data_IF_789034654141
#
_entry.id   IF_789034654141
#
_cell.length_a   1.000
_cell.length_b   1.000
_cell.length_c   1.000
_cell.angle_alpha   90.00
_cell.angle_beta   90.00
_cell.angle_gamma   90.00
#
_symmetry.space_group_name_H-M   'P 1'
#
loop_
_entity.id
_entity.type
_entity.pdbx_description
1 polymer ?
#
# COMPACT_ATOMS: atom_id res chain seq x y z
N UNK A 1 -70.01 41.45 -54.90
CA UNK A 1 -68.88 40.62 -54.86
C UNK A 1 -67.64 41.34 -54.09
N UNK A 2 -67.26 40.97 -53.00
CA UNK A 2 -65.84 40.88 -52.31
C UNK A 2 -65.23 39.91 -51.28
N UNK A 3 -64.43 38.94 -51.77
CA UNK A 3 -64.00 38.29 -51.23
C UNK A 3 -63.43 38.27 -49.66
N UNK A 4 -63.00 37.17 -48.71
CA UNK A 4 -62.88 36.93 -48.06
C UNK A 4 -61.12 37.51 -47.46
N UNK A 5 -60.47 37.68 -46.42
CA UNK A 5 -59.48 36.85 -46.25
C UNK A 5 -59.09 37.41 -44.96
N UNK A 6 -59.12 36.81 -43.90
CA UNK A 6 -58.35 36.96 -42.38
C UNK A 6 -56.54 37.19 -42.24
N UNK A 7 -56.09 38.12 -41.38
CA UNK A 7 -55.22 37.86 -40.44
C UNK A 7 -54.67 38.73 -39.17
N UNK A 8 -54.52 37.41 -38.35
CA UNK A 8 -53.30 38.31 -37.06
C UNK A 8 -53.54 39.66 -36.53
N UNK A 9 -53.66 39.21 -35.13
CA UNK A 9 -52.73 39.54 -33.99
C UNK A 9 -53.14 39.45 -32.65
N UNK A 10 -52.13 39.27 -31.70
CA UNK A 10 -52.26 39.10 -30.45
C UNK A 10 -53.01 38.05 -29.56
N UNK A 11 -52.73 36.91 -29.19
CA UNK A 11 -52.53 36.90 -27.62
C UNK A 11 -51.51 35.64 -27.80
N UNK A 12 -50.26 36.17 -27.33
CA UNK A 12 -49.03 35.20 -26.92
C UNK A 12 -47.87 35.85 -26.33
N UNK A 13 -48.01 35.87 -24.99
CA UNK A 13 -47.11 36.77 -24.24
C UNK A 13 -47.06 36.46 -22.97
N UNK A 14 -46.76 35.38 -22.29
CA UNK A 14 -46.79 35.12 -20.80
C UNK A 14 -46.54 33.94 -20.57
N UNK A 15 -45.81 32.93 -21.01
CA UNK A 15 -45.28 31.60 -20.38
C UNK A 15 -43.83 31.44 -20.57
N UNK A 16 -42.94 32.35 -19.99
CA UNK A 16 -41.60 31.70 -20.18
C UNK A 16 -40.88 33.04 -19.06
N UNK A 17 -40.38 32.26 -17.78
CA UNK A 17 -39.50 32.54 -16.79
C UNK A 17 -39.78 32.08 -15.75
N UNK A 18 -39.78 30.90 -16.00
CA UNK A 18 -39.29 29.58 -14.49
C UNK A 18 -37.63 29.01 -14.26
N UNK A 19 -36.73 29.95 -14.85
CA UNK A 19 -34.86 29.53 -14.55
C UNK A 19 -34.90 29.02 -13.64
N UNK A 20 -35.65 27.44 -13.42
CA UNK A 20 -34.77 26.88 -12.16
C UNK A 20 -33.08 27.67 -12.07
N UNK A 21 -32.70 28.25 -11.12
CA UNK A 21 -31.87 28.14 -10.41
C UNK A 21 -31.11 27.10 -10.22
N UNK A 22 -30.72 25.98 -10.79
CA UNK A 22 -29.91 24.63 -10.58
C UNK A 22 -28.69 25.43 -10.06
N UNK A 23 -28.14 25.64 -8.27
CA UNK A 23 -26.93 25.91 -8.25
C UNK A 23 -25.72 25.22 -9.34
N UNK A 24 -25.44 26.58 -9.93
CA UNK A 24 -24.19 26.00 -10.84
C UNK A 24 -22.97 25.61 -10.00
N UNK A 25 -22.99 23.98 -10.54
CA UNK A 25 -21.60 22.90 -9.79
C UNK A 25 -20.68 24.04 -10.51
N UNK A 26 -20.00 24.52 -9.74
CA UNK A 26 -18.37 25.06 -9.76
C UNK A 26 -17.62 24.27 -9.95
N UNK A 27 -17.15 23.52 -10.67
CA UNK A 27 -15.94 22.96 -11.09
C UNK A 27 -14.60 22.82 -9.96
N UNK A 28 -13.88 22.05 -9.60
CA UNK A 28 -12.53 22.40 -8.65
C UNK A 28 -11.89 22.92 -9.69
N UNK A 29 -11.32 24.05 -10.19
CA UNK A 29 -9.86 24.66 -10.44
C UNK A 29 -8.44 23.76 -10.46
N UNK A 30 -7.63 23.52 -11.61
CA UNK A 30 -6.35 23.43 -11.24
C UNK A 30 -5.73 23.18 -9.73
N UNK A 31 -5.89 24.85 -9.50
CA UNK A 31 -5.22 25.26 -8.32
C UNK A 31 -5.92 25.13 -6.88
N UNK A 32 -7.29 24.24 -7.02
CA UNK A 32 -8.04 24.05 -5.78
C UNK A 32 -6.86 23.27 -4.86
N UNK A 33 -6.94 23.29 -3.29
CA UNK A 33 -6.67 22.41 -2.55
C UNK A 33 -7.32 21.12 -2.66
N UNK A 34 -6.07 20.06 -2.38
CA UNK A 34 -6.61 18.85 -1.91
C UNK A 34 -7.99 18.30 -1.45
N UNK A 35 -8.62 17.81 -1.68
CA UNK A 35 -9.67 17.42 -0.98
C UNK A 35 -9.76 16.41 0.79
N UNK A 36 -10.02 16.78 1.64
CA UNK A 36 -9.53 15.61 2.94
C UNK A 36 -9.79 14.22 2.57
N UNK A 37 -10.74 14.08 1.83
CA UNK A 37 -10.81 12.22 1.89
C UNK A 37 -9.57 11.94 1.17
N UNK A 38 -9.30 12.40 0.17
CA UNK A 38 -8.21 11.89 -0.70
C UNK A 38 -6.62 12.00 -0.38
N UNK A 39 -6.52 13.26 0.80
CA UNK A 39 -4.88 13.73 1.53
C UNK A 39 -5.48 12.21 2.61
N UNK A 40 -6.25 12.21 3.37
CA UNK A 40 -6.47 11.13 4.50
C UNK A 40 -6.34 9.67 4.36
N UNK A 41 -6.59 9.29 2.71
CA UNK A 41 -6.11 8.21 2.64
C UNK A 41 -4.60 8.04 1.83
N UNK A 42 -3.84 8.89 1.63
CA UNK A 42 -2.45 8.74 1.75
C UNK A 42 -1.86 8.84 2.84
N UNK A 43 -2.35 9.70 3.75
CA UNK A 43 -1.91 9.50 5.43
C UNK A 43 -1.75 8.46 5.47
N UNK A 44 -3.08 7.66 5.62
CA UNK A 44 -3.06 5.81 6.09
C UNK A 44 -2.38 5.54 4.96
N UNK A 45 -1.88 5.42 4.25
CA UNK A 45 -1.08 4.36 3.10
C UNK A 45 0.64 4.81 3.80
N UNK A 46 1.05 6.22 3.90
CA UNK A 46 2.33 5.96 4.72
C UNK A 46 2.28 5.44 5.76
N UNK A 47 1.19 5.53 6.91
CA UNK A 47 1.20 5.51 8.34
C UNK A 47 0.96 3.39 7.97
N UNK A 48 1.06 2.73 7.21
CA UNK A 48 0.81 1.17 6.86
C UNK A 48 2.07 1.24 6.22
N UNK A 49 2.86 1.50 5.57
CA UNK A 49 4.17 2.04 4.60
C UNK A 49 5.37 1.74 6.22
N UNK A 50 5.03 2.85 6.90
CA UNK A 50 5.77 2.49 8.35
C UNK A 50 6.45 1.55 8.94
N UNK A 51 5.28 0.70 8.75
CA UNK A 51 4.94 -0.43 9.50
C UNK A 51 5.57 -1.41 8.84
N UNK A 52 6.04 -1.60 7.81
CA UNK A 52 6.67 -2.89 6.74
C UNK A 52 8.08 -3.52 7.36
N UNK A 53 9.21 -2.19 7.61
CA UNK A 53 10.40 -2.73 8.04
C UNK A 53 10.40 -3.25 9.15
N UNK A 54 9.54 -3.06 10.29
CA UNK A 54 9.71 -3.26 11.62
C UNK A 54 8.59 -4.81 11.68
N UNK A 55 7.68 -5.08 10.52
CA UNK A 55 6.84 -6.38 9.73
C UNK A 55 7.85 -7.62 9.90
N UNK A 56 8.39 -6.79 8.77
CA UNK A 56 9.61 -7.77 8.18
C UNK A 56 10.72 -8.48 8.79
N UNK A 57 11.40 -7.84 9.72
CA UNK A 57 12.50 -8.04 11.14
C UNK A 57 11.82 -8.85 12.06
N UNK A 58 10.05 -8.88 12.35
CA UNK A 58 9.00 -9.92 13.50
C UNK A 58 9.26 -10.89 12.31
N UNK A 59 9.16 -11.07 10.93
CA UNK A 59 9.03 -12.24 10.08
C UNK A 59 10.08 -13.01 10.34
N UNK A 60 11.20 -12.24 9.69
CA UNK A 60 12.66 -12.92 10.13
C UNK A 60 13.18 -13.68 11.27
N UNK A 61 12.93 -12.80 12.60
CA UNK A 61 13.42 -13.23 13.59
C UNK A 61 11.85 -14.33 14.21
N UNK A 62 10.82 -14.49 14.15
CA UNK A 62 9.59 -15.34 14.06
C UNK A 62 10.30 -17.10 13.52
N UNK A 63 10.90 -16.35 12.22
CA UNK A 63 11.31 -17.97 11.47
C UNK A 63 12.09 -18.40 11.96
N UNK A 64 13.66 -17.38 12.05
CA UNK A 64 14.95 -17.90 13.03
C UNK A 64 14.56 -18.69 14.88
N UNK A 65 13.54 -18.06 15.51
CA UNK A 65 13.02 -19.03 16.24
C UNK A 65 12.19 -20.23 16.12
N UNK A 66 11.71 -20.48 14.81
CA UNK A 66 11.20 -22.14 14.55
C UNK A 66 12.24 -22.69 14.37
N UNK A 67 13.10 -21.98 13.10
CA UNK A 67 14.44 -22.82 12.57
C UNK A 67 15.31 -23.36 14.21
N UNK A 68 15.05 -22.77 15.53
CA UNK A 68 16.08 -22.55 16.29
C UNK A 68 14.99 -24.22 17.33
N UNK A 69 13.67 -24.06 17.10
CA UNK A 69 12.97 -24.58 17.59
C UNK A 69 12.96 -26.41 17.02
N UNK A 70 13.05 -26.35 15.69
CA UNK A 70 13.46 -27.79 15.16
C UNK A 70 14.52 -28.08 15.48
N UNK A 71 16.00 -27.45 15.77
CA UNK A 71 17.04 -27.78 15.93
C UNK A 71 16.76 -28.53 17.22
N UNK A 72 15.94 -27.63 17.96
CA UNK A 72 16.09 -28.21 19.48
C UNK A 72 15.29 -29.78 19.68
N UNK A 73 14.05 -29.94 18.71
CA UNK A 73 13.62 -31.15 19.03
C UNK A 73 14.62 -32.13 18.23
N UNK A 74 15.93 -31.96 17.25
CA UNK A 74 16.30 -32.72 16.74
C UNK A 74 16.98 -33.48 17.91
N UNK A 75 18.01 -32.22 18.59
CA UNK A 75 18.83 -33.07 20.06
C UNK A 75 17.94 -33.65 20.87
N UNK A 76 16.84 -33.12 20.95
CA UNK A 76 16.33 -34.21 22.21
C UNK A 76 15.77 -35.58 21.71
N UNK A 77 15.52 -35.67 20.86
CA UNK A 77 15.05 -36.85 20.16
C UNK A 77 16.35 -37.54 20.02
N UNK A 78 17.91 -37.01 19.44
CA UNK A 78 19.29 -37.81 19.43
C UNK A 78 19.14 -38.32 21.30
N UNK A 79 19.37 -37.59 22.38
CA UNK A 79 19.94 -37.62 23.14
C UNK A 79 18.84 -39.10 24.02
N UNK A 80 17.48 -38.71 23.51
CA UNK A 80 16.71 -39.78 24.10
C UNK A 80 16.94 -41.12 23.40
N UNK A 81 17.05 -41.04 22.16
CA UNK A 81 17.55 -42.04 21.36
C UNK A 81 18.82 -42.75 22.28
N UNK A 82 20.24 -42.19 21.99
CA UNK A 82 21.22 -42.00 23.06
C UNK A 82 21.21 -42.97 24.28
N UNK A 83 19.71 -42.50 25.06
CA UNK A 83 19.51 -43.23 26.02
C UNK A 83 18.90 -44.62 26.03
N UNK A 84 18.53 -44.72 25.22
CA UNK A 84 17.58 -46.26 25.05
C UNK A 84 18.33 -46.85 23.78
N UNK A 85 19.40 -46.98 23.97
CA UNK A 85 20.49 -47.54 22.63
C UNK A 85 19.87 -48.84 22.67
N UNK A 86 20.10 -50.10 21.28
CA UNK A 86 19.72 -50.96 20.81
C UNK A 86 18.31 -51.22 21.33
N UNK A 87 17.42 -50.51 21.59
CA UNK A 87 16.40 -50.77 21.21
C UNK A 87 15.55 -49.95 20.02
N UNK A 88 13.53 -50.78 20.17
CA UNK A 88 12.87 -49.84 18.88
C UNK A 88 12.77 -48.47 18.99
N UNK A 89 13.23 -47.94 20.88
CA UNK A 89 12.55 -46.89 21.17
C UNK A 89 13.68 -45.98 20.06
N UNK A 90 15.20 -45.66 20.74
CA UNK A 90 16.38 -45.40 19.85
C UNK A 90 15.90 -45.62 18.58
N UNK A 91 15.90 -46.35 17.19
CA UNK A 91 14.92 -45.94 16.37
C UNK A 91 14.04 -45.25 15.62
N UNK A 92 12.78 -45.23 16.35
CA UNK A 92 11.84 -44.14 16.17
C UNK A 92 12.20 -42.82 16.20
N UNK A 93 13.20 -42.81 17.77
CA UNK A 93 14.08 -41.84 18.62
C UNK A 93 14.90 -40.74 16.83
N UNK A 94 15.63 -41.71 16.23
CA UNK A 94 16.44 -42.03 14.79
C UNK A 94 15.76 -41.03 13.64
N UNK A 95 14.29 -41.58 13.24
CA UNK A 95 13.44 -41.16 12.82
C UNK A 95 13.29 -39.53 13.08
N UNK A 96 12.58 -39.70 14.22
CA UNK A 96 11.89 -38.12 14.74
C UNK A 96 13.20 -37.05 14.39
N UNK A 97 14.51 -37.25 15.34
CA UNK A 97 15.74 -36.24 14.91
C UNK A 97 15.93 -36.62 13.46
N UNK A 98 15.95 -37.30 12.66
CA UNK A 98 16.00 -37.02 11.12
C UNK A 98 15.23 -35.64 10.50
N UNK A 99 13.87 -35.96 11.06
CA UNK A 99 12.99 -35.46 10.80
C UNK A 99 13.21 -33.73 11.16
N UNK A 100 13.78 -33.76 12.12
CA UNK A 100 13.59 -32.20 12.94
C UNK A 100 14.65 -31.93 12.20
N UNK A 101 15.84 -32.59 11.90
CA UNK A 101 16.76 -31.94 11.08
C UNK A 101 16.92 -31.88 9.74
N UNK A 102 16.37 -32.36 8.73
CA UNK A 102 15.56 -32.07 7.75
C UNK A 102 14.76 -30.88 7.50
N UNK A 103 13.57 -30.36 8.49
CA UNK A 103 12.78 -29.16 8.48
C UNK A 103 14.08 -27.99 8.91
N UNK A 104 14.84 -28.36 9.85
CA UNK A 104 15.49 -27.17 10.49
C UNK A 104 16.52 -26.34 9.00
N UNK A 105 17.02 -27.76 8.25
CA UNK A 105 17.57 -27.32 7.35
C UNK A 105 17.16 -26.71 6.00
N UNK A 106 16.06 -27.40 5.36
CA UNK A 106 14.85 -26.28 4.50
C UNK A 106 14.70 -25.00 4.99
N UNK A 107 14.30 -25.18 6.21
CA UNK A 107 14.35 -23.32 6.70
C UNK A 107 15.06 -22.83 6.42
N UNK A 108 16.63 -23.22 6.91
CA UNK A 108 17.47 -22.56 6.70
C UNK A 108 17.79 -21.84 5.45
N UNK A 109 18.02 -23.24 4.72
CA UNK A 109 18.23 -23.02 3.47
C UNK A 109 17.54 -21.64 2.73
N UNK A 110 15.90 -22.53 2.82
CA UNK A 110 15.21 -20.67 2.35
C UNK A 110 15.36 -19.58 2.37
N UNK A 111 15.05 -19.19 3.70
CA UNK A 111 15.47 -18.21 4.48
C UNK A 111 16.77 -17.49 4.00
N UNK A 112 17.84 -18.08 4.21
CA UNK A 112 19.18 -18.06 3.14
C UNK A 112 19.53 -17.59 1.65
N UNK A 113 18.78 -18.59 0.66
CA UNK A 113 18.79 -17.84 -0.76
C UNK A 113 17.86 -17.20 -0.88
N UNK A 114 16.73 -17.15 -0.63
CA UNK A 114 15.55 -16.35 -0.42
C UNK A 114 14.67 -15.43 0.12
N UNK A 115 14.60 -15.90 1.26
CA UNK A 115 13.59 -14.67 2.00
C UNK A 115 13.70 -13.67 3.05
N UNK A 116 15.25 -13.71 3.02
CA UNK A 116 16.07 -12.56 3.23
C UNK A 116 16.27 -11.37 2.52
N UNK A 117 16.33 -11.89 0.99
CA UNK A 117 16.19 -11.00 0.06
C UNK A 117 14.54 -10.24 -0.09
N UNK A 118 13.99 -10.80 -0.02
CA UNK A 118 12.49 -10.63 -0.08
C UNK A 118 12.15 -9.42 0.82
N UNK A 119 12.27 -10.43 2.29
CA UNK A 119 12.06 -9.31 2.98
C UNK A 119 12.78 -7.73 3.19
N UNK A 120 14.27 -7.98 2.96
CA UNK A 120 14.73 -6.96 2.92
C UNK A 120 14.10 -5.43 1.40
N UNK A 121 14.08 -6.40 0.42
CA UNK A 121 13.49 -5.47 -0.35
C UNK A 121 12.06 -5.42 -0.24
N UNK A 122 11.48 -5.99 -0.04
CA UNK A 122 10.10 -5.06 0.69
C UNK A 122 10.31 -4.14 1.48
N UNK A 123 10.97 -3.98 3.14
CA UNK A 123 11.09 -2.93 3.07
C UNK A 123 12.08 -1.81 2.80
N UNK A 124 13.07 -1.86 1.81
CA UNK A 124 13.32 -1.09 1.09
C UNK A 124 12.31 -0.20 0.31
N UNK A 125 11.76 -0.78 -0.63
CA UNK A 125 10.50 -0.10 -1.14
C UNK A 125 9.24 0.21 -0.69
N UNK A 126 8.96 -0.02 0.45
CA UNK A 126 8.04 0.63 1.41
C UNK A 126 8.41 1.86 1.93
N UNK A 127 9.80 1.74 2.43
CA UNK A 127 10.65 3.03 2.58
C UNK A 127 10.98 3.88 1.79
N UNK A 128 11.05 3.46 0.50
CA UNK A 128 11.49 4.51 -0.66
C UNK A 128 10.02 5.06 -0.93
N UNK A 129 8.89 4.43 -1.28
CA UNK A 129 7.32 4.89 -1.22
C UNK A 129 6.94 5.82 -0.34
N UNK A 130 7.66 5.36 1.06
CA UNK A 130 7.35 6.34 2.05
C UNK A 130 7.62 7.59 1.77
N UNK A 131 9.46 7.55 1.60
CA UNK A 131 10.00 8.91 1.02
C UNK A 131 9.41 9.56 0.21
N UNK A 132 9.02 8.93 -0.82
CA UNK A 132 7.84 10.01 -2.50
C UNK A 132 7.07 10.17 -1.56
N UNK A 133 6.39 9.37 -0.67
CA UNK A 133 4.83 10.21 -0.24
C UNK A 133 5.21 11.21 0.92
N UNK A 134 5.67 11.37 1.95
CA UNK A 134 6.18 11.88 3.22
C UNK A 134 6.90 13.66 2.68
N UNK A 135 7.28 13.80 1.68
CA UNK A 135 8.26 14.65 1.13
C UNK A 135 7.40 15.59 0.65
N UNK A 136 6.68 15.52 -0.52
CA UNK A 136 5.62 16.03 -1.28
C UNK A 136 4.37 16.36 -0.04
N UNK A 137 3.77 15.39 0.64
CA UNK A 137 2.95 15.81 1.92
C UNK A 137 3.07 16.51 2.81
N UNK A 138 4.25 16.58 2.95
CA UNK A 138 4.73 17.83 4.74
C UNK A 138 5.17 19.32 3.79
N UNK A 139 5.82 18.92 2.20
CA UNK A 139 6.08 20.63 1.22
C UNK A 139 3.94 20.82 1.35
N UNK A 140 3.13 20.34 1.09
CA UNK A 140 2.08 19.91 1.07
C UNK A 140 1.07 21.16 2.33
N UNK A 141 1.06 20.22 3.32
CA UNK A 141 0.76 20.61 4.59
C UNK A 141 1.36 21.76 5.14
N UNK A 142 2.44 22.29 4.66
CA UNK A 142 3.11 23.44 5.14
C UNK A 142 2.66 24.27 4.35
N UNK A 143 2.23 24.58 3.54
CA UNK A 143 1.65 25.76 2.35
C UNK A 143 -0.11 25.84 3.32
N UNK A 144 0.39 27.57 4.08
CA UNK A 144 -0.82 28.10 4.43
C UNK A 144 -0.43 29.26 4.77
N UNK A 145 -1.47 30.41 4.22
CA UNK A 145 -1.65 31.82 4.25
C UNK A 145 -3.05 31.92 3.73
N UNK A 146 -3.22 33.60 4.61
CA UNK A 146 -4.57 34.46 3.84
C UNK A 146 -5.28 33.53 2.43
N UNK A 147 -4.34 33.37 1.60
CA UNK A 147 -4.53 32.97 0.04
C UNK A 147 -3.74 31.84 -0.56
N UNK A 148 -3.58 30.86 0.21
CA UNK A 148 -3.14 30.18 0.21
C UNK A 148 -2.81 28.65 0.93
N UNK A 149 -3.73 27.47 0.35
CA UNK A 149 -3.93 26.39 1.29
C UNK A 149 -3.68 25.20 -0.12
N UNK A 150 -3.30 24.54 0.57
CA UNK A 150 -3.14 23.02 -0.09
C UNK A 150 -3.59 21.31 0.37
N UNK A 151 -3.89 21.86 1.44
CA UNK A 151 -4.52 20.82 2.13
C UNK A 151 -6.16 20.99 2.59
N UNK A 152 -7.35 20.77 2.21
CA UNK A 152 -8.37 21.19 2.93
C UNK A 152 -8.56 20.52 3.86
N UNK A 153 -9.84 21.19 4.75
CA UNK A 153 -9.84 20.28 5.69
C UNK A 153 -11.58 19.98 5.77
N UNK A 154 -12.32 21.09 4.84
CA UNK A 154 -13.76 21.43 5.13
C UNK A 154 -14.17 21.81 3.55
N UNK A 155 -13.64 22.67 3.35
CA UNK A 155 -13.56 23.67 1.67
C UNK A 155 -12.41 24.51 1.67
N UNK A 156 -12.33 25.08 0.04
CA UNK A 156 -10.75 26.18 -0.35
C UNK A 156 -10.98 26.99 0.83
N UNK A 157 -11.95 27.52 1.41
CA UNK A 157 -11.46 29.02 2.35
C UNK A 157 -11.36 28.33 3.49
N UNK A 158 -11.74 27.61 3.85
CA UNK A 158 -11.33 26.58 5.34
C UNK A 158 -9.51 26.53 6.06
N UNK A 159 -9.59 25.85 6.84
CA UNK A 159 -8.26 25.44 7.81
C UNK A 159 -7.44 24.43 6.92
N UNK A 160 -6.51 24.20 7.24
CA UNK A 160 -5.19 23.71 6.68
C UNK A 160 -5.40 22.70 8.27
N UNK A 161 -4.76 21.17 7.91
CA UNK A 161 -5.06 20.37 8.55
C UNK A 161 -3.30 20.19 9.97
N UNK A 162 -4.19 20.60 11.85
CA UNK A 162 -3.06 20.61 12.29
C UNK A 162 -1.95 19.29 12.17
N UNK A 163 -0.87 19.83 11.91
CA UNK A 163 -0.03 18.84 12.33
C UNK A 163 0.25 18.54 13.97
N UNK A 164 0.26 17.71 14.42
CA UNK A 164 0.89 16.92 15.42
C UNK A 164 1.47 16.35 15.61
N UNK A 165 2.57 15.41 16.07
CA UNK A 165 3.14 14.31 16.40
C UNK A 165 2.26 12.65 15.62
N UNK A 166 3.04 12.82 14.76
CA UNK A 166 2.80 11.51 14.24
C UNK A 166 1.24 11.85 13.60
N UNK A 167 0.51 12.43 13.45
CA UNK A 167 -1.01 12.97 12.49
C UNK A 167 -0.52 14.49 11.80
N UNK A 168 -1.69 14.63 11.20
CA UNK A 168 -1.98 15.72 10.04
C UNK A 168 -3.83 15.40 10.39
N UNK A 169 -3.94 16.54 10.88
CA UNK A 169 -5.60 17.14 11.35
C UNK A 169 -5.62 15.35 12.46
N UNK A 170 -7.13 14.64 12.33
CA UNK A 170 -7.30 13.63 13.16
C UNK A 170 -6.65 12.75 12.65
N UNK A 171 -5.89 12.13 11.56
CA UNK A 171 -5.82 10.85 10.75
C UNK A 171 -3.69 10.63 11.40
N UNK A 172 -3.73 9.57 11.41
CA UNK A 172 -2.47 8.73 11.41
C UNK A 172 -1.74 8.91 9.90
N UNK A 173 -0.61 9.88 10.33
CA UNK A 173 0.10 10.44 9.14
C UNK A 173 1.47 11.04 9.63
N UNK A 174 2.29 9.54 9.90
CA UNK A 174 3.64 9.80 10.48
C UNK A 174 4.41 10.73 10.10
N UNK A 175 4.81 10.73 8.59
CA UNK A 175 5.56 11.82 8.07
C UNK A 175 7.03 11.72 8.44
N UNK A 176 7.67 10.51 9.19
CA UNK A 176 8.83 10.55 9.44
C UNK A 176 9.43 9.05 9.04
N UNK A 177 10.55 8.85 9.14
CA UNK A 177 11.17 7.64 8.54
C UNK A 177 11.10 6.44 9.45
N UNK A 178 10.11 5.32 8.82
CA UNK A 178 9.84 3.66 9.48
C UNK A 178 11.07 3.73 10.18
N UNK A 179 10.71 2.66 11.36
CA UNK A 179 11.56 2.07 11.85
C UNK A 179 11.62 0.45 11.63
N UNK A 180 13.05 0.18 11.54
CA UNK A 180 13.34 -1.77 11.57
C UNK A 180 12.86 -2.40 13.01
N UNK A 181 12.55 -1.35 14.01
CA UNK A 181 12.73 -2.57 15.14
C UNK A 181 11.42 -3.73 14.92
N UNK A 182 11.29 -4.61 15.80
CA UNK A 182 10.92 -5.71 15.15
C UNK A 182 9.61 -5.46 16.03
N UNK A 183 8.17 -5.49 15.25
CA UNK A 183 6.79 -5.04 15.52
C UNK A 183 6.22 -5.87 14.81
N UNK A 184 5.28 -6.92 15.66
CA UNK A 184 3.91 -7.80 15.19
C UNK A 184 2.82 -6.88 15.23
N UNK A 185 2.61 -6.44 13.19
CA UNK A 185 1.65 -5.63 13.25
C UNK A 185 1.31 -6.21 11.97
N UNK A 186 -0.28 -6.25 11.94
CA UNK A 186 -0.86 -6.61 10.61
C UNK A 186 -1.09 -5.32 9.63
N UNK A 187 -0.64 -5.83 8.51
CA UNK A 187 -0.56 -4.51 7.29
C UNK A 187 -1.93 -4.68 6.52
N UNK A 188 -3.27 -4.65 6.85
CA UNK A 188 -4.38 -4.42 6.92
C UNK A 188 -5.12 -3.85 5.70
N UNK A 189 -4.19 -2.45 5.44
CA UNK A 189 -4.45 -1.87 4.55
C UNK A 189 -4.13 -2.38 3.18
N UNK A 190 -3.17 -3.23 2.62
CA UNK A 190 -1.56 -3.57 2.03
C UNK A 190 -2.65 -4.82 1.38
N UNK A 191 -3.22 -5.39 0.62
CA UNK A 191 -4.48 -6.24 0.22
C UNK A 191 -3.90 -6.85 -1.01
N UNK A 192 -4.07 -7.97 -1.51
CA UNK A 192 -4.00 -8.70 -2.87
C UNK A 192 -4.55 -7.67 -4.04
N UNK A 193 -5.43 -6.86 -3.23
CA UNK A 193 -6.02 -5.84 -4.59
C UNK A 193 -5.92 -4.89 -4.45
N UNK A 194 -4.48 -4.16 -3.72
CA UNK A 194 -3.88 -3.08 -3.28
C UNK A 194 -4.06 -2.42 -2.25
N UNK A 195 -3.80 -0.96 -2.46
CA UNK A 195 -4.00 -0.45 -1.02
C UNK A 195 -5.34 0.27 -1.14
N UNK A 196 -6.28 -0.68 0.05
CA UNK A 196 -7.51 -0.19 -0.13
C UNK A 196 -7.95 1.11 1.15
N UNK A 197 -6.94 1.56 1.48
CA UNK A 197 -6.97 2.88 2.25
C UNK A 197 -6.87 4.03 1.30
N UNK A 198 -6.51 4.14 0.06
CA UNK A 198 -6.72 5.03 -0.66
C UNK A 198 -8.29 5.17 -1.28
N UNK A 199 -8.15 6.64 -1.45
CA UNK A 199 -9.39 6.68 -2.23
C UNK A 199 -10.18 6.18 -3.07
N UNK A 200 -11.46 5.34 -3.03
CA UNK A 200 -11.79 4.52 -4.04
C UNK A 200 -12.22 5.18 -5.51
N UNK A 201 -13.57 6.16 -4.87
CA UNK A 201 -14.46 7.13 -5.92
C UNK A 201 -13.26 8.79 -5.94
N UNK A 202 -12.64 8.50 -6.94
CA UNK A 202 -12.11 9.72 -7.81
C UNK A 202 -12.93 10.06 -8.84
N UNK A 203 -13.91 10.04 -9.40
CA UNK A 203 -15.00 10.50 -10.28
C UNK A 203 -15.80 11.58 -10.51
N UNK A 204 -16.12 11.18 -8.76
CA UNK A 204 -17.29 12.10 -8.41
C UNK A 204 -16.82 14.07 -8.23
N UNK A 205 -17.31 14.60 -8.60
CA UNK A 205 -17.14 16.38 -8.54
C UNK A 205 -16.55 16.42 -7.19
N UNK A 206 -15.49 17.15 -7.00
CA UNK A 206 -14.47 17.71 -6.02
C UNK A 206 -14.38 16.45 -5.19
N UNK A 207 -14.02 15.57 -5.48
CA UNK A 207 -13.45 14.33 -5.13
C UNK A 207 -12.23 14.03 -4.78
N UNK A 208 -11.17 14.94 -5.70
CA UNK A 208 -9.67 14.92 -5.86
C UNK A 208 -9.43 16.38 -5.20
N UNK A 209 -9.70 17.44 -5.58
CA UNK A 209 -9.63 18.71 -5.54
C UNK A 209 -11.12 19.50 -4.84
N UNK A 210 -11.04 20.19 -3.66
CA UNK A 210 -12.08 21.03 -3.50
C UNK A 210 -12.77 21.75 -4.19
N UNK A 211 -13.98 22.54 -4.15
CA UNK A 211 -14.66 23.44 -5.61
C UNK A 211 -13.36 24.82 -4.74
N UNK A 212 -13.49 25.53 -6.24
CA UNK A 212 -12.52 26.53 -6.20
C UNK A 212 -13.23 27.74 -5.39
N UNK A 213 -12.43 27.98 -4.49
CA UNK A 213 -12.82 28.97 -3.14
C UNK A 213 -11.14 30.37 -3.49
N UNK A 214 -11.07 31.34 -2.35
CA UNK A 214 -10.17 32.36 -2.40
C UNK A 214 -8.75 31.83 -2.03
N UNK A 215 -8.55 30.78 -1.20
CA UNK A 215 -7.22 30.38 -1.06
C UNK A 215 -6.65 29.11 -1.99
N UNK A 216 -5.69 29.20 -2.61
CA UNK A 216 -5.00 28.31 -3.90
C UNK A 216 -4.09 27.61 -3.84
N UNK A 217 -3.90 26.81 -4.24
CA UNK A 217 -2.20 25.58 -4.28
C UNK A 217 -1.91 25.74 -5.92
N UNK A 218 -1.17 26.93 -5.55
CA UNK A 218 -0.10 26.57 -7.13
C UNK A 218 0.78 25.57 -7.52
N UNK A 219 0.89 24.90 -6.57
CA UNK A 219 2.16 23.80 -6.58
C UNK A 219 1.04 22.64 -7.31
N UNK A 220 -0.46 22.81 -7.39
CA UNK A 220 -1.44 21.46 -8.09
C UNK A 220 -1.26 22.28 -9.55
N UNK A 221 -0.81 22.57 -10.18
CA UNK A 221 -1.29 23.41 -11.56
C UNK A 221 0.28 23.87 -11.99
N UNK A 222 0.48 23.83 -13.12
CA UNK A 222 1.80 23.64 -14.52
C UNK A 222 1.61 25.09 -14.78
N UNK A 223 0.37 25.60 -14.93
CA UNK A 223 -0.11 27.22 -15.82
C UNK A 223 0.25 27.96 -15.27
N UNK A 224 1.13 28.93 -15.98
CA UNK A 224 1.87 30.17 -15.33
C UNK A 224 0.68 31.01 -14.32
N UNK A 225 -0.65 31.20 -15.26
CA UNK A 225 -1.41 32.07 -14.28
C UNK A 225 -2.27 31.62 -12.78
N UNK A 226 -1.89 30.70 -12.44
CA UNK A 226 -2.84 29.37 -11.61
C UNK A 226 -1.81 28.56 -10.70
N UNK A 227 -0.31 28.97 -11.07
CA UNK A 227 0.86 27.42 -10.89
C UNK A 227 1.54 28.05 -10.56
N UNK A 228 3.00 27.11 -10.67
CA UNK A 228 4.23 27.25 -10.28
C UNK A 228 5.14 27.24 -11.68
N UNK A 229 4.69 27.18 -12.58
CA UNK A 229 5.25 27.85 -13.97
C UNK A 229 5.54 29.46 -14.19
N UNK A 230 6.34 29.35 -14.47
CA UNK A 230 6.87 31.11 -14.75
C UNK A 230 6.52 31.08 -16.46
N UNK A 231 6.25 31.94 -16.66
CA UNK A 231 6.63 32.83 -18.32
C UNK A 231 5.60 31.70 -19.16
N UNK A 232 5.91 30.58 -19.42
CA UNK A 232 5.22 30.03 -20.23
C UNK A 232 3.69 29.54 -20.32
N UNK A 233 3.11 29.28 -21.06
CA UNK A 233 1.38 29.05 -20.69
C UNK A 233 1.57 27.52 -19.83
N UNK A 234 1.92 26.65 -20.29
CA UNK A 234 2.20 26.01 -19.11
C UNK A 234 3.39 24.96 -19.05
N UNK A 235 3.68 24.42 -18.00
CA UNK A 235 5.37 23.63 -18.14
C UNK A 235 5.53 22.16 -18.87
N UNK A 236 6.40 21.74 -19.96
CA UNK A 236 6.08 20.80 -20.46
C UNK A 236 6.00 19.39 -20.04
N UNK A 237 4.68 18.95 -20.77
CA UNK A 237 4.29 17.57 -19.99
C UNK A 237 3.67 17.90 -18.46
N UNK A 238 3.22 16.73 -18.11
CA UNK A 238 2.33 16.53 -16.39
C UNK A 238 3.47 16.23 -16.20
N UNK A 239 3.28 16.37 -14.42
CA UNK A 239 4.20 16.29 -14.07
C UNK A 239 3.93 14.95 -12.88
N UNK A 240 4.63 14.11 -12.14
CA UNK A 240 3.76 13.17 -10.99
C UNK A 240 4.69 13.37 -9.49
N UNK A 241 3.77 13.82 -8.75
CA UNK A 241 4.19 13.75 -7.10
C UNK A 241 3.27 12.62 -6.37
N UNK A 242 4.45 12.25 -5.15
CA UNK A 242 3.81 11.23 -4.12
C UNK A 242 3.64 9.72 -4.59
N UNK A 243 4.90 9.53 -5.74
CA UNK A 243 5.29 8.29 -6.03
C UNK A 243 4.83 7.86 -7.14
N UNK A 244 3.93 9.13 -7.99
CA UNK A 244 3.57 8.65 -9.04
C UNK A 244 2.10 8.70 -8.93
N UNK A 245 1.23 9.06 -7.75
CA UNK A 245 -0.43 8.90 -7.78
C UNK A 245 -1.13 9.76 -7.78
N UNK A 246 -0.80 10.96 -8.06
CA UNK A 246 -0.81 12.28 -8.26
C UNK A 246 -0.48 12.99 -9.46
N UNK A 247 -0.98 12.92 -10.84
CA UNK A 247 -0.50 13.81 -11.81
C UNK A 247 -1.53 15.09 -11.60
N UNK A 248 -0.04 15.99 -11.81
CA UNK A 248 -0.21 17.23 -12.07
C UNK A 248 -0.39 17.71 -13.98
N UNK A 249 -1.66 18.12 -14.35
CA UNK A 249 -1.95 18.12 -15.69
C UNK A 249 -0.66 19.35 -16.46
N UNK A 250 -0.74 19.77 -17.43
CA UNK A 250 0.04 20.79 -18.12
C UNK A 250 -0.56 21.82 -18.94
N UNK A 251 -2.48 21.62 -18.16
CA UNK A 251 -3.22 22.35 -18.51
C UNK A 251 -4.15 23.01 -17.54
N UNK A 252 -5.01 23.73 -17.73
CA UNK A 252 -5.77 24.37 -16.25
C UNK A 252 -7.11 23.48 -16.30
N UNK A 253 -6.60 22.50 -15.75
CA UNK A 253 -7.43 21.24 -15.07
C UNK A 253 -7.48 20.46 -13.89
N UNK A 254 -8.30 20.19 -12.96
CA UNK A 254 -8.01 19.11 -11.92
C UNK A 254 -7.01 18.07 -12.29
N UNK A 255 -5.95 17.92 -11.30
CA UNK A 255 -5.29 16.98 -10.91
C UNK A 255 -5.66 15.57 -11.35
N UNK A 256 -4.98 14.87 -12.06
CA UNK A 256 -5.24 12.94 -11.98
C UNK A 256 -4.71 12.46 -10.92
N UNK A 257 -5.66 11.37 -10.59
CA UNK A 257 -5.23 10.59 -9.58
C UNK A 257 -4.82 9.10 -9.93
N UNK A 258 -4.22 8.48 -9.47
CA UNK A 258 -4.76 6.97 -9.98
C UNK A 258 -5.70 6.53 -9.65
N UNK A 259 -6.29 5.18 -9.42
CA UNK A 259 -7.70 4.60 -9.20
C UNK A 259 -6.71 3.23 -7.77
N UNK A 260 -7.35 3.66 -6.78
CA UNK A 260 -6.74 2.64 -5.38
C UNK A 260 -6.30 1.24 -5.89
N UNK A 261 -7.29 0.46 -7.04
CA UNK A 261 -7.21 -0.63 -7.69
C UNK A 261 -6.24 -0.94 -9.07
N UNK A 262 -5.56 0.06 -9.37
CA UNK A 262 -4.73 0.02 -10.50
C UNK A 262 -3.38 0.50 -9.88
N UNK A 263 -2.86 0.91 -8.20
CA UNK A 263 -1.65 1.63 -8.13
C UNK A 263 -0.83 -0.08 -7.83
N UNK A 264 -1.02 -1.07 -7.86
CA UNK A 264 -0.74 -2.32 -7.42
C UNK A 264 -0.28 -2.92 -8.70
N UNK A 265 -1.02 -2.49 -9.84
CA UNK A 265 -0.90 -3.08 -11.64
C UNK A 265 0.22 -2.13 -12.52
N UNK A 266 1.54 -2.68 -13.13
CA UNK A 266 1.77 -1.78 -13.92
C UNK A 266 1.06 -1.51 -15.04
N UNK A 267 1.57 0.34 -15.03
CA UNK A 267 1.21 1.20 -16.15
C UNK A 267 1.81 2.02 -16.33
N UNK A 268 2.48 1.92 -17.70
CA UNK A 268 3.51 2.38 -18.19
C UNK A 268 3.76 3.91 -17.18
N UNK A 269 4.99 3.45 -17.01
CA UNK A 269 5.80 4.81 -16.19
C UNK A 269 4.74 5.91 -14.91
N UNK A 270 3.54 5.31 -15.09
CA UNK A 270 2.86 6.05 -13.64
C UNK A 270 2.89 5.31 -12.38
N UNK A 271 2.75 5.65 -11.11
CA UNK A 271 2.77 5.00 -9.96
C UNK A 271 3.55 3.73 -9.70
N UNK A 272 5.00 4.03 -10.61
CA UNK A 272 5.78 3.02 -10.72
C UNK A 272 6.05 2.41 -8.99
N UNK A 273 6.47 3.58 -8.19
CA UNK A 273 6.92 3.19 -6.50
C UNK A 273 5.70 2.42 -6.07
N UNK A 274 4.70 2.81 -6.24
CA UNK A 274 3.71 2.28 -5.46
C UNK A 274 3.58 0.31 -5.83
N UNK A 275 3.63 0.36 -7.26
CA UNK A 275 3.52 -0.72 -7.79
C UNK A 275 4.71 -1.62 -7.64
N UNK A 276 5.94 -1.16 -7.31
CA UNK A 276 7.01 -2.45 -7.13
C UNK A 276 6.67 -2.53 -5.70
N UNK A 277 6.63 -1.43 -4.42
CA UNK A 277 6.38 -1.57 -3.28
C UNK A 277 5.15 -2.70 -2.64
N UNK A 278 4.06 -2.54 -3.36
CA UNK A 278 3.13 -3.52 -3.56
C UNK A 278 3.59 -5.22 -3.40
N UNK A 279 4.36 -5.09 -5.30
CA UNK A 279 4.89 -6.54 -5.20
C UNK A 279 5.21 -7.23 -4.64
N UNK A 280 6.71 -6.20 -3.97
CA UNK A 280 7.80 -6.54 -2.92
C UNK A 280 6.94 -7.49 -1.40
N UNK A 281 5.91 -6.07 -1.17
CA UNK A 281 5.46 -6.71 0.23
C UNK A 281 4.75 -7.82 -0.12
N UNK A 282 3.67 -8.23 -0.85
CA UNK A 282 3.09 -9.37 -0.77
C UNK A 282 3.95 -10.35 -1.37
N UNK A 283 5.65 -10.50 -1.87
CA UNK A 283 6.19 -11.65 -2.22
C UNK A 283 6.50 -11.86 -0.96
N UNK A 284 6.72 -10.92 0.35
CA UNK A 284 7.53 -10.97 1.46
C UNK A 284 7.40 -12.48 2.50
N UNK A 285 8.34 -12.87 3.25
CA UNK A 285 8.16 -13.89 3.80
C UNK A 285 7.50 -13.93 4.81
N UNK A 286 6.56 -15.29 5.11
CA UNK A 286 5.34 -15.58 6.55
C UNK A 286 6.00 -16.20 7.09
N UNK A 287 6.41 -16.56 8.88
CA UNK A 287 6.32 -17.59 9.37
C UNK A 287 5.57 -18.35 9.55
N UNK A 288 4.01 -18.04 9.12
CA UNK A 288 3.00 -19.05 8.81
C UNK A 288 2.60 -19.64 7.78
N UNK A 289 3.88 -19.67 6.92
CA UNK A 289 3.75 -19.94 6.35
C UNK A 289 5.16 -21.31 5.53
N UNK A 290 4.79 -22.17 4.90
CA UNK A 290 5.47 -23.78 4.28
C UNK A 290 7.07 -22.55 3.93
N UNK A 291 8.52 -23.01 4.10
CA UNK A 291 8.49 -24.11 5.04
C UNK A 291 8.61 -23.94 6.44
N UNK A 292 7.96 -22.67 7.19
CA UNK A 292 8.26 -22.63 8.71
C UNK A 292 7.32 -23.04 9.49
N UNK A 293 6.29 -23.87 8.67
CA UNK A 293 5.30 -24.37 9.82
C UNK A 293 5.67 -26.25 9.20
N UNK A 294 5.46 -26.60 11.22
CA UNK A 294 5.31 -27.92 10.70
C UNK A 294 4.24 -28.91 10.13
N UNK A 295 4.65 -29.93 9.16
CA UNK A 295 3.66 -30.46 8.55
C UNK A 295 2.58 -31.18 9.93
N UNK A 296 1.19 -31.04 9.46
CA UNK A 296 0.22 -31.10 10.05
C UNK A 296 -0.50 -32.76 9.38
N UNK A 297 -1.32 -33.28 10.39
CA UNK A 297 -2.02 -34.75 10.02
C UNK A 297 -1.56 -35.74 10.22
N UNK A 298 -1.48 -36.68 9.79
CA UNK A 298 -1.13 -38.79 9.94
C UNK A 298 -0.14 -38.57 9.45
N UNK A 299 0.68 -39.35 9.71
CA UNK A 299 2.08 -39.35 9.69
C UNK A 299 2.55 -39.83 8.40
N UNK A 300 1.65 -40.68 7.61
CA UNK A 300 2.05 -40.98 6.14
C UNK A 300 1.27 -39.84 5.28
N UNK A 301 0.57 -38.87 5.68
CA UNK A 301 0.58 -38.32 5.01
C UNK A 301 1.82 -36.76 5.31
N UNK A 302 2.36 -36.60 5.83
CA UNK A 302 3.59 -35.68 6.01
C UNK A 302 5.04 -35.72 5.11
N UNK A 303 4.48 -35.22 4.38
CA UNK A 303 5.43 -35.65 3.05
C UNK A 303 7.56 -35.59 3.49
N UNK A 304 7.89 -34.79 4.30
CA UNK A 304 9.04 -34.55 4.41
C UNK A 304 9.60 -36.05 5.15
N UNK A 305 7.83 -36.16 6.90
CA UNK A 305 8.02 -37.04 7.27
C UNK A 305 8.61 -38.98 6.68
N UNK A 306 7.07 -38.83 5.41
CA UNK A 306 7.53 -39.98 4.79
C UNK A 306 8.79 -40.30 3.95
N UNK A 307 9.39 -38.88 2.85
CA UNK A 307 10.96 -39.23 2.74
C UNK A 307 11.95 -39.17 3.83
N UNK A 308 12.01 -39.08 4.74
CA UNK A 308 12.79 -39.51 6.49
C UNK A 308 12.61 -40.87 6.54
N UNK A 309 10.88 -41.35 6.79
CA UNK A 309 10.88 -42.91 6.96
C UNK A 309 11.58 -43.79 6.08
N UNK A 310 11.24 -43.43 4.38
CA UNK A 310 12.10 -44.28 3.11
C UNK A 310 13.49 -44.38 3.50
N UNK A 311 14.31 -42.83 3.53
CA UNK A 311 15.47 -42.83 4.15
C UNK A 311 16.43 -43.56 5.20
N UNK A 312 15.55 -43.93 6.19
CA UNK A 312 15.83 -44.27 8.02
C UNK A 312 15.55 -46.30 7.46
N UNK A 313 14.68 -46.32 6.76
CA UNK A 313 13.95 -47.95 6.86
C UNK A 313 14.46 -48.65 5.42
N UNK A 314 14.67 -47.54 4.69
CA UNK A 314 15.16 -48.04 3.11
C UNK A 314 16.92 -48.59 2.94
N UNK A 315 17.47 -48.09 4.05
CA UNK A 315 18.91 -48.04 4.57
C UNK A 315 18.91 -49.73 4.74
N UNK A 316 19.21 -50.72 3.92
CA UNK A 316 19.65 -51.92 3.85
C UNK A 316 20.75 -52.15 4.77
N UNK A 317 21.00 -53.37 5.65
CA UNK A 317 21.89 -53.65 6.69
C UNK A 317 23.30 -53.81 5.92
N UNK A 318 24.24 -52.95 5.77
CA UNK A 318 25.56 -53.53 6.03
C UNK A 318 25.83 -54.85 6.18
N UNK A 319 25.95 -55.80 5.07
CA UNK A 319 26.56 -57.45 5.46
C UNK A 319 27.57 -56.87 5.65
N UNK A 320 28.27 -57.02 7.12
CA UNK A 320 29.70 -57.37 7.33
C UNK A 320 29.54 -58.29 8.45
#
# INVERSE_FOLDING_TARGET
MTKRTTKLSQVALSYLLLIAAAPSHVQPASQSPLNKSLWQGICKATAELNKVPGTMTHELTQILQKAKTMRRGELKAQIFGLRHARTELAKRAAVIATYFSLRHKQMLATLETQDIEKAIDAAAKAAYLQGRIDDPLHLLAAVDSTNNLCLAVTNADGDKPLKTAGKLGDVECPLTPPSAKSKSVALSGMTAAGFTMLKADIDSSDAKQVTSGTKKCNLLSSVHTQGFGQTQAALAGAHEILGGYITIKNTNAEIDVSAHDKTHRSEGNKHQSWTVAHAAIMASPKHTNSPYINETGEIHSRSDMTQVLQAVYSAKPLIT
#
